data_IF_159866917948
#
_entry.id   IF_159866917948
#
_cell.length_a   1.000
_cell.length_b   1.000
_cell.length_c   1.000
_cell.angle_alpha   90.00
_cell.angle_beta   90.00
_cell.angle_gamma   90.00
#
_symmetry.space_group_name_H-M   'P 1'
#
loop_
_entity.id
_entity.type
_entity.pdbx_description
1 polymer ?
#
# COMPACT_ATOMS: atom_id res chain seq x y z
N UNK A 1 0.66 9.30 -6.78
CA UNK A 1 -0.06 8.96 -8.17
C UNK A 1 -1.37 9.79 -7.69
N UNK A 2 -2.23 10.10 -8.80
CA UNK A 2 -3.72 10.75 -8.48
C UNK A 2 -4.54 10.01 -8.85
N UNK A 3 -5.88 10.65 -7.61
CA UNK A 3 -7.21 9.22 -7.74
C UNK A 3 -7.86 9.43 -8.56
N UNK A 4 -7.96 8.98 -9.64
CA UNK A 4 -8.96 9.52 -11.13
C UNK A 4 -8.71 11.13 -11.34
N UNK A 5 -9.25 11.45 -11.77
CA UNK A 5 -9.62 12.94 -12.50
C UNK A 5 -10.00 13.98 -11.48
N UNK A 6 -9.32 13.21 -10.26
CA UNK A 6 -10.11 14.75 -8.69
C UNK A 6 -9.09 15.80 -9.04
N UNK A 7 -7.95 15.65 -9.67
CA UNK A 7 -6.93 17.12 -9.17
C UNK A 7 -7.62 17.70 -10.71
N UNK A 8 -8.33 17.52 -11.64
CA UNK A 8 -8.82 18.03 -12.53
C UNK A 8 -9.98 18.74 -12.42
N UNK A 9 -10.08 18.93 -11.42
CA UNK A 9 -11.71 20.21 -10.56
C UNK A 9 -10.87 21.42 -10.10
N UNK A 10 -9.30 20.79 -9.56
CA UNK A 10 -8.91 21.89 -8.61
C UNK A 10 -8.52 23.10 -9.26
N UNK A 11 -8.34 23.33 -10.51
CA UNK A 11 -8.77 24.51 -11.46
C UNK A 11 -10.00 25.19 -11.52
N UNK A 12 -10.77 24.79 -11.55
CA UNK A 12 -12.26 25.20 -11.73
C UNK A 12 -12.91 25.28 -10.52
N UNK A 13 -12.50 24.99 -9.24
CA UNK A 13 -12.45 25.15 -7.52
C UNK A 13 -12.39 26.70 -7.31
N UNK A 14 -13.25 27.86 -6.81
CA UNK A 14 -13.02 28.97 -6.05
C UNK A 14 -12.22 28.72 -4.49
N UNK A 15 -12.46 27.30 -4.08
CA UNK A 15 -12.03 27.04 -2.77
C UNK A 15 -11.75 25.43 -2.61
N UNK A 16 -10.47 24.91 -2.02
CA UNK A 16 -9.71 23.79 -2.09
C UNK A 16 -9.52 23.20 -0.43
N UNK A 17 -10.18 22.61 0.20
CA UNK A 17 -9.80 22.14 1.74
C UNK A 17 -9.53 21.21 1.35
N UNK A 18 -8.29 20.88 2.37
CA UNK A 18 -7.44 19.53 2.53
C UNK A 18 -7.63 18.72 3.59
N UNK A 19 -8.71 18.20 4.14
CA UNK A 19 -8.98 17.57 5.34
C UNK A 19 -7.48 16.61 5.96
N UNK A 20 -7.58 16.50 7.39
CA UNK A 20 -5.99 15.65 7.75
C UNK A 20 -6.74 14.56 8.81
N UNK A 21 -6.42 13.53 8.83
CA UNK A 21 -6.74 12.34 9.51
C UNK A 21 -5.05 12.61 10.48
N UNK A 22 -5.57 11.79 11.74
CA UNK A 22 -4.00 11.27 12.54
C UNK A 22 -3.39 9.65 12.16
N UNK A 23 -2.65 10.12 11.92
CA UNK A 23 -1.65 8.86 11.73
C UNK A 23 -1.46 8.09 12.81
N UNK A 24 -1.91 6.63 12.36
CA UNK A 24 -2.39 5.30 13.46
C UNK A 24 -0.70 4.95 13.61
N UNK A 25 0.50 5.34 13.29
CA UNK A 25 1.63 4.59 14.01
C UNK A 25 2.12 5.68 15.07
N UNK A 26 2.28 6.87 15.00
CA UNK A 26 2.56 8.08 15.56
C UNK A 26 1.35 8.84 16.42
N UNK A 27 0.50 9.15 15.83
CA UNK A 27 -0.66 9.81 16.01
C UNK A 27 -0.83 11.55 15.24
N UNK A 28 0.38 11.92 14.90
CA UNK A 28 0.57 13.41 14.25
C UNK A 28 -0.29 13.36 12.73
N UNK A 29 -0.52 14.33 12.31
CA UNK A 29 -1.36 14.36 11.47
C UNK A 29 -0.71 13.94 9.92
N UNK A 30 -1.79 12.89 9.46
CA UNK A 30 -1.79 11.98 8.64
C UNK A 30 -2.61 12.68 7.29
N UNK A 31 -1.76 12.82 6.19
CA UNK A 31 -2.39 12.89 4.66
C UNK A 31 -1.65 12.49 3.47
N UNK A 32 -1.87 10.77 4.57
CA UNK A 32 -1.86 9.83 3.45
C UNK A 32 -2.04 8.63 3.30
N UNK A 33 -2.77 7.75 2.73
CA UNK A 33 -3.01 6.94 2.62
C UNK A 33 -2.09 5.16 2.35
N UNK A 34 -1.96 4.49 3.42
CA UNK A 34 -1.23 3.42 3.26
C UNK A 34 -2.24 2.02 3.22
N UNK A 35 -2.17 1.26 1.82
CA UNK A 35 -2.41 -0.41 2.02
C UNK A 35 -1.63 -0.37 2.67
N UNK A 36 -2.62 -1.83 3.37
CA UNK A 36 -1.98 -2.66 4.05
C UNK A 36 -1.83 -3.99 3.30
N UNK A 37 -2.36 -4.20 2.41
CA UNK A 37 -2.28 -5.01 1.42
C UNK A 37 -1.66 -5.44 0.44
N UNK A 38 -1.26 -5.90 -0.15
CA UNK A 38 -0.02 -6.50 -1.58
C UNK A 38 -0.61 -5.99 -2.74
N UNK A 39 -2.12 -6.47 -2.54
CA UNK A 39 -2.78 -6.30 -3.61
C UNK A 39 -2.33 -5.02 -4.41
N UNK A 40 -2.18 -4.96 -5.85
CA UNK A 40 -2.25 -4.14 -6.72
C UNK A 40 -2.89 -3.59 -7.57
N UNK A 41 -4.38 -4.05 -7.23
CA UNK A 41 -5.74 -3.65 -7.77
C UNK A 41 -5.81 -1.83 -7.67
N UNK A 42 -5.93 -1.10 -8.65
CA UNK A 42 -6.09 0.29 -8.22
C UNK A 42 -7.16 0.50 -7.57
N UNK A 43 -8.53 -0.18 -7.83
CA UNK A 43 -9.62 0.18 -7.12
C UNK A 43 -9.63 -1.65 -6.18
N UNK A 44 -10.13 -0.94 -4.81
CA UNK A 44 -10.18 -1.96 -3.92
C UNK A 44 -11.03 -1.59 -2.62
N UNK A 45 -12.34 -2.12 -2.80
CA UNK A 45 -13.36 -1.47 -1.56
C UNK A 45 -12.88 -1.99 0.07
N UNK A 46 -12.33 -1.46 0.56
CA UNK A 46 -11.82 -1.66 2.41
C UNK A 46 -11.83 -0.43 3.23
N UNK A 47 -12.08 -0.63 4.53
CA UNK A 47 -11.72 0.42 5.27
C UNK A 47 -10.59 0.16 5.87
N UNK A 48 -10.45 0.31 7.55
CA UNK A 48 -9.51 0.25 8.68
C UNK A 48 -8.57 -0.98 8.64
N UNK A 49 -9.48 -1.94 7.65
CA UNK A 49 -9.00 -3.58 7.82
C UNK A 49 -8.15 -3.19 6.62
N UNK A 50 -7.71 -2.50 5.19
CA UNK A 50 -7.63 -2.71 4.26
C UNK A 50 -6.87 -1.41 4.05
N UNK A 51 -6.82 0.01 4.60
CA UNK A 51 -5.89 0.78 4.33
C UNK A 51 -5.77 2.13 5.85
N UNK A 52 -4.67 2.55 6.09
CA UNK A 52 -4.54 3.48 7.45
C UNK A 52 -4.30 4.72 6.85
N UNK A 53 -4.60 5.35 7.91
CA UNK A 53 -3.89 7.08 7.53
C UNK A 53 -2.43 6.91 8.06
N UNK A 54 -1.26 7.82 7.38
CA UNK A 54 0.04 7.99 7.80
C UNK A 54 0.70 9.09 7.58
N UNK A 55 1.19 9.60 8.26
CA UNK A 55 1.90 10.79 8.17
C UNK A 55 3.14 10.44 7.02
N UNK A 56 3.95 11.65 6.48
CA UNK A 56 4.82 11.34 5.24
C UNK A 56 5.71 10.34 5.03
N UNK A 57 6.52 10.37 6.63
CA UNK A 57 7.72 9.50 7.01
C UNK A 57 7.08 8.01 7.10
N UNK A 58 5.82 7.77 7.84
CA UNK A 58 5.59 6.30 7.69
C UNK A 58 5.44 5.85 6.56
N UNK A 59 4.31 6.76 5.69
CA UNK A 59 4.35 6.43 4.26
C UNK A 59 5.44 5.69 3.49
N UNK A 60 6.06 6.76 3.40
CA UNK A 60 7.47 6.26 2.55
C UNK A 60 8.94 5.02 3.23
N UNK A 61 8.43 5.33 4.58
CA UNK A 61 9.06 3.88 4.97
C UNK A 61 8.15 2.69 5.02
N UNK A 62 7.23 3.14 4.94
CA UNK A 62 6.16 1.60 4.88
C UNK A 62 5.94 1.08 3.83
N UNK A 63 5.86 2.02 2.76
CA UNK A 63 6.14 1.29 0.89
C UNK A 63 7.29 0.56 0.80
N UNK A 64 8.34 1.11 1.54
CA UNK A 64 9.92 0.24 1.86
C UNK A 64 9.89 -1.18 2.00
N UNK A 65 9.04 -1.18 3.34
CA UNK A 65 8.71 -2.75 3.98
C UNK A 65 7.75 -3.30 2.82
N UNK A 66 6.45 -2.88 2.61
CA UNK A 66 5.93 -3.99 1.94
C UNK A 66 6.41 -4.18 0.48
N UNK A 67 7.46 -3.66 -0.41
CA UNK A 67 7.87 -3.61 -1.41
C UNK A 67 9.24 -4.76 -0.68
N UNK A 68 10.04 -4.91 0.55
CA UNK A 68 10.95 -6.11 0.56
C UNK A 68 10.20 -7.34 1.02
N UNK A 69 8.97 -7.28 1.97
CA UNK A 69 8.26 -8.24 1.87
C UNK A 69 7.62 -8.88 0.99
N UNK A 70 7.02 -8.22 -0.05
CA UNK A 70 6.71 -8.85 -1.50
C UNK A 70 7.95 -9.98 -2.19
N UNK A 71 9.30 -8.93 -2.23
CA UNK A 71 10.37 -9.63 -3.11
C UNK A 71 10.35 -10.72 -2.18
N UNK A 72 10.45 -11.04 -1.13
CA UNK A 72 10.79 -11.80 -0.09
C UNK A 72 10.03 -13.54 -0.10
N UNK A 73 8.50 -12.77 -0.44
CA UNK A 73 7.50 -13.95 -0.46
C UNK A 73 7.12 -14.54 -2.16
N UNK A 74 7.78 -13.39 -3.30
CA UNK A 74 7.97 -14.01 -4.36
C UNK A 74 9.05 -15.15 -4.10
N UNK A 75 10.34 -14.82 -3.52
CA UNK A 75 11.60 -15.56 -3.77
C UNK A 75 11.41 -16.90 -3.09
N UNK A 76 10.37 -17.08 -1.71
CA UNK A 76 9.84 -18.29 -1.20
C UNK A 76 8.75 -18.98 -2.31
N UNK A 77 8.56 -18.15 -3.33
CA UNK A 77 7.39 -19.49 -4.01
C UNK A 77 8.29 -19.75 -4.70
N UNK A 78 9.05 -18.89 -5.71
CA UNK A 78 10.25 -19.74 -5.73
C UNK A 78 10.98 -20.25 -5.52
N UNK A 79 11.24 -20.83 -4.58
CA UNK A 79 12.13 -21.59 -3.51
C UNK A 79 10.93 -23.19 -3.19
N UNK A 80 9.82 -22.59 -3.03
CA UNK A 80 8.93 -24.20 -2.61
C UNK A 80 8.79 -24.77 -3.78
N UNK A 81 9.01 -24.40 -5.45
CA UNK A 81 8.38 -24.89 -6.66
C UNK A 81 9.44 -26.01 -6.97
N UNK A 82 10.71 -25.73 -6.16
CA UNK A 82 11.84 -26.76 -6.70
C UNK A 82 11.54 -27.95 -6.19
N UNK A 83 11.59 -28.00 -4.54
CA UNK A 83 10.80 -29.22 -3.66
C UNK A 83 9.35 -30.09 -4.01
N UNK A 84 9.00 -29.47 -4.69
CA UNK A 84 7.58 -30.21 -5.40
C UNK A 84 7.98 -31.09 -6.92
N UNK A 85 9.00 -30.99 -7.11
CA UNK A 85 9.49 -31.73 -8.73
C UNK A 85 10.51 -32.38 -8.61
N UNK A 86 11.17 -32.72 -7.13
CA UNK A 86 12.03 -34.21 -7.01
C UNK A 86 11.59 -34.96 -7.28
N UNK A 87 11.68 -36.28 -8.03
CA UNK A 87 11.46 -37.55 -8.23
C UNK A 87 12.25 -38.21 -6.88
N UNK A 88 10.75 -38.81 -5.98
CA UNK A 88 11.32 -40.14 -5.05
C UNK A 88 12.55 -41.31 -5.74
N UNK A 89 13.66 -41.49 -5.74
CA UNK A 89 13.95 -43.03 -5.56
C UNK A 89 13.94 -43.67 -5.48
N UNK A 90 13.21 -44.64 -6.21
CA UNK A 90 12.91 -46.04 -6.08
C UNK A 90 13.91 -47.14 -5.95
#
# INVERSE_FOLDING_TARGET
RSFGSVLDIVPLADTVTKLKARCELCGKHASFTLRKSGEMQTELIGGADVYMPVCRQHYVNGQVVIEATRTILDSQQICSSYIETAPVPS
#
